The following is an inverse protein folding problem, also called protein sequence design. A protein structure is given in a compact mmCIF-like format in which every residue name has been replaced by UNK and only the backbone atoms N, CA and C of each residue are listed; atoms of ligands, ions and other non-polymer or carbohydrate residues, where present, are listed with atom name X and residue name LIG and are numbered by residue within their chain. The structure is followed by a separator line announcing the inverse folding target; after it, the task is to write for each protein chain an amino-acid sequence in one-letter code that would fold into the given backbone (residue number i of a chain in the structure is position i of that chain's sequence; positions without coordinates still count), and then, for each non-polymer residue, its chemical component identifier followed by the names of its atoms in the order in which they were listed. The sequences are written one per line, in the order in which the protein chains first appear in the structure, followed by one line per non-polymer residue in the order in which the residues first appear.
data_IF_567245274386
#
_entry.id   IF_567245274386
#
_cell.length_a   1.000
_cell.length_b   1.000
_cell.length_c   1.000
_cell.angle_alpha   90.00
_cell.angle_beta   90.00
_cell.angle_gamma   90.00
#
_symmetry.space_group_name_H-M   'P 1'
#
loop_
_entity.id
_entity.type
_entity.pdbx_description
1 polymer ?
#
# COMPACT_ATOMS: atom_id res chain seq x y z
N UNK A 1 -18.43 -35.03 7.52
CA UNK A 1 -17.37 -35.55 6.76
C UNK A 1 -16.86 -34.44 5.70
N UNK A 2 -17.71 -34.24 4.61
CA UNK A 2 -17.91 -33.61 3.84
C UNK A 2 -17.68 -31.89 4.02
N UNK A 3 -17.91 -31.37 5.54
CA UNK A 3 -17.75 -30.13 5.91
C UNK A 3 -16.35 -29.90 5.84
N UNK A 4 -15.23 -30.84 6.48
CA UNK A 4 -14.43 -31.15 6.89
C UNK A 4 -13.17 -30.97 5.66
N UNK A 5 -13.99 -31.92 4.65
CA UNK A 5 -12.94 -32.13 3.26
C UNK A 5 -12.95 -30.54 2.50
N UNK A 6 -14.11 -30.31 2.63
CA UNK A 6 -13.96 -28.38 2.19
C UNK A 6 -13.26 -27.28 3.27
N UNK A 7 -13.06 -27.43 3.78
CA UNK A 7 -12.43 -26.55 4.83
C UNK A 7 -10.99 -26.97 4.33
N UNK A 8 -10.60 -27.97 4.29
CA UNK A 8 -8.99 -28.59 4.38
C UNK A 8 -8.55 -28.18 3.19
N UNK A 9 -9.57 -28.52 2.35
CA UNK A 9 -9.25 -28.21 0.52
C UNK A 9 -9.14 -26.69 0.47
N UNK A 10 -10.18 -25.55 0.91
CA UNK A 10 -9.55 -24.38 1.09
C UNK A 10 -8.59 -23.81 1.74
N UNK A 11 -8.10 -24.17 2.87
CA UNK A 11 -6.95 -23.89 3.67
C UNK A 11 -5.83 -24.44 3.03
N UNK A 12 -5.91 -25.61 2.02
CA UNK A 12 -4.58 -26.19 1.11
C UNK A 12 -4.27 -25.05 0.16
N UNK A 13 -5.12 -24.10 -0.53
CA UNK A 13 -5.25 -23.31 -1.38
C UNK A 13 -4.47 -21.54 -0.58
N UNK A 14 -4.90 -21.82 0.83
CA UNK A 14 -4.62 -20.81 0.96
C UNK A 14 -3.33 -20.62 1.77
N UNK A 15 -2.49 -21.84 2.01
CA UNK A 15 -1.57 -22.37 2.85
C UNK A 15 -0.29 -22.34 1.29
N UNK A 16 -0.45 -22.33 0.53
CA UNK A 16 0.34 -22.35 -0.62
C UNK A 16 0.71 -20.48 -1.18
N UNK A 17 -0.44 -19.89 -1.22
CA UNK A 17 -0.34 -18.54 -1.23
C UNK A 17 0.48 -17.48 0.28
N UNK A 18 0.37 -18.05 1.32
CA UNK A 18 0.76 -17.48 2.04
C UNK A 18 2.53 -17.59 2.67
N UNK A 19 2.72 -18.62 2.41
CA UNK A 19 4.18 -19.19 2.47
C UNK A 19 5.10 -17.72 2.41
N UNK A 20 5.40 -17.09 1.55
CA UNK A 20 6.31 -15.83 1.84
C UNK A 20 5.89 -14.71 2.12
N UNK A 21 4.62 -14.64 2.52
CA UNK A 21 3.52 -13.65 3.54
C UNK A 21 3.98 -13.95 5.15
N UNK A 22 3.75 -14.79 5.45
CA UNK A 22 3.97 -14.89 6.97
C UNK A 22 4.27 -16.82 7.42
N UNK A 23 5.60 -16.87 7.16
CA UNK A 23 6.12 -18.19 7.85
C UNK A 23 5.75 -19.27 8.72
N UNK A 24 5.28 -18.16 9.62
CA UNK A 24 4.65 -19.03 11.24
C UNK A 24 3.52 -19.45 10.56
N UNK A 25 2.32 -18.46 9.96
CA UNK A 25 1.12 -19.14 9.93
C UNK A 25 1.09 -20.09 8.73
N UNK A 26 2.13 -20.17 7.69
CA UNK A 26 2.32 -21.14 6.96
C UNK A 26 2.42 -22.59 7.66
N UNK A 27 3.56 -22.53 8.58
CA UNK A 27 4.16 -23.68 9.40
C UNK A 27 2.48 -24.10 10.49
N UNK A 28 2.26 -23.56 11.01
CA UNK A 28 0.56 -23.66 11.86
C UNK A 28 -0.33 -23.86 10.79
N UNK A 29 -0.75 -23.53 9.45
CA UNK A 29 -1.45 -23.96 8.47
C UNK A 29 -1.16 -25.74 8.54
N UNK A 30 0.16 -26.19 7.62
CA UNK A 30 0.91 -27.47 7.47
C UNK A 30 0.33 -28.07 8.29
N UNK A 31 0.41 -27.89 10.10
CA UNK A 31 0.52 -28.66 11.03
C UNK A 31 -1.08 -29.08 11.62
N UNK A 32 -1.72 -28.08 11.55
CA UNK A 32 -3.05 -28.42 11.17
C UNK A 32 -3.82 -29.19 9.56
N UNK A 33 -3.16 -29.06 8.71
CA UNK A 33 -3.99 -29.96 7.36
C UNK A 33 -2.93 -31.62 8.10
N UNK A 34 -2.03 -31.62 8.10
CA UNK A 34 -1.71 -33.07 8.60
C UNK A 34 -2.32 -33.89 9.62
N UNK A 35 -3.15 -32.54 11.02
CA UNK A 35 -3.66 -33.32 12.08
C UNK A 35 -5.06 -34.16 11.61
N UNK A 36 -5.47 -32.88 10.51
CA UNK A 36 -6.57 -33.43 9.74
C UNK A 36 -7.06 -34.94 8.99
N UNK A 37 -5.77 -35.02 8.69
CA UNK A 37 -5.65 -36.36 7.75
C UNK A 37 -5.59 -37.81 8.61
N UNK A 38 -4.55 -36.99 9.42
CA UNK A 38 -4.41 -38.14 10.98
C UNK A 38 -5.89 -38.71 11.35
N UNK A 39 -6.70 -37.68 11.53
CA UNK A 39 -8.07 -38.14 12.43
C UNK A 39 -9.04 -39.10 11.74
N UNK A 40 -8.73 -39.09 9.80
CA UNK A 40 -9.06 -40.32 9.24
C UNK A 40 -8.63 -41.36 9.15
N UNK A 41 -7.48 -41.91 10.06
CA UNK A 41 -6.56 -42.44 9.77
C UNK A 41 -6.77 -43.29 11.32
N UNK A 42 -7.17 -42.53 12.05
CA UNK A 42 -7.03 -43.49 13.58
C UNK A 42 -8.37 -44.36 13.90
N UNK A 43 -7.89 -45.30 14.50
CA UNK A 43 -8.98 -46.74 15.17
C UNK A 43 -9.40 -45.63 16.51
N UNK A 44 -10.60 -45.55 16.55
CA UNK A 44 -11.31 -44.82 17.85
C UNK A 44 -12.28 -45.86 18.22
N UNK A 45 -11.74 -46.08 19.94
CA UNK A 45 -12.92 -46.86 20.55
C UNK A 45 -13.68 -46.66 21.11
N UNK A 46 -13.91 -45.37 21.40
CA UNK A 46 -14.97 -44.41 21.65
C UNK A 46 -15.62 -43.23 20.83
N UNK A 47 -17.03 -43.35 20.07
CA UNK A 47 -17.38 -42.45 19.19
C UNK A 47 -18.20 -41.10 19.47
N UNK A 48 -17.66 -40.68 20.52
CA UNK A 48 -18.28 -39.93 21.33
C UNK A 48 -16.93 -38.62 21.29
N UNK A 49 -15.59 -39.02 21.56
CA UNK A 49 -14.09 -39.02 21.72
C UNK A 49 -14.04 -38.26 20.14
N UNK A 50 -14.55 -39.39 19.16
CA UNK A 50 -14.41 -39.01 17.84
C UNK A 50 -15.12 -38.01 17.25
N UNK A 51 -16.08 -38.09 17.88
CA UNK A 51 -17.24 -36.65 17.60
C UNK A 51 -16.80 -35.27 17.63
N UNK A 52 -16.18 -35.35 19.01
CA UNK A 52 -15.54 -33.87 19.78
C UNK A 52 -14.59 -33.81 18.58
N UNK A 53 -13.20 -34.70 18.51
CA UNK A 53 -12.22 -34.03 18.47
C UNK A 53 -12.03 -33.75 16.88
N UNK A 54 -13.51 -34.31 16.11
CA UNK A 54 -13.84 -33.63 14.41
C UNK A 54 -14.13 -32.25 14.37
N UNK A 55 -15.04 -32.26 15.25
CA UNK A 55 -15.52 -31.29 15.62
C UNK A 55 -14.45 -29.42 16.05
N UNK A 56 -13.66 -30.23 16.87
CA UNK A 56 -12.34 -29.47 17.09
C UNK A 56 -11.79 -29.10 16.13
N UNK A 57 -11.43 -29.61 15.24
CA UNK A 57 -10.27 -30.09 13.80
C UNK A 57 -11.24 -28.79 13.13
N UNK A 58 -12.60 -29.50 12.43
CA UNK A 58 -13.44 -28.71 11.98
C UNK A 58 -13.36 -27.11 12.31
N UNK A 59 -13.67 -26.52 13.35
CA UNK A 59 -13.12 -25.36 13.52
C UNK A 59 -12.08 -24.96 13.83
N UNK A 60 -11.14 -25.55 14.02
CA UNK A 60 -9.21 -25.15 14.19
C UNK A 60 -9.30 -24.88 12.54
N UNK A 61 -9.54 -25.54 11.21
CA UNK A 61 -9.84 -25.76 9.82
C UNK A 61 -9.94 -24.34 9.85
N UNK A 62 -11.58 -24.01 9.87
CA UNK A 62 -12.44 -22.75 9.24
C UNK A 62 -11.15 -21.54 9.98
N UNK A 63 -11.17 -21.66 11.74
CA UNK A 63 -10.62 -20.20 11.76
C UNK A 63 -9.12 -20.29 11.01
N UNK A 64 -8.18 -21.35 11.02
CA UNK A 64 -6.91 -20.64 10.32
C UNK A 64 -7.33 -20.50 9.01
N UNK A 65 -8.57 -21.16 7.88
CA UNK A 65 -8.42 -20.84 6.84
C UNK A 65 -9.05 -19.13 6.79
N UNK A 66 -9.71 -19.02 7.49
CA UNK A 66 -9.78 -17.07 7.47
C UNK A 66 -8.51 -16.13 7.94
N UNK A 67 -7.78 -16.83 9.17
CA UNK A 67 -6.80 -16.22 9.27
C UNK A 67 -6.04 -15.87 7.96
N UNK A 68 -5.71 -16.84 7.42
CA UNK A 68 -4.80 -17.43 6.37
C UNK A 68 -5.32 -16.19 5.04
N UNK A 69 -6.42 -16.13 4.74
CA UNK A 69 -6.75 -15.40 3.74
C UNK A 69 -7.04 -13.67 4.30
N UNK A 70 -7.51 -14.06 5.38
CA UNK A 70 -7.21 -12.21 5.96
C UNK A 70 -5.88 -11.49 5.79
N UNK A 71 -4.65 -12.32 6.54
CA UNK A 71 -3.23 -11.97 6.16
C UNK A 71 -3.31 -11.89 5.09
N UNK A 72 -3.36 -12.76 3.79
CA UNK A 72 -3.22 -12.29 2.52
C UNK A 72 -3.78 -11.07 1.91
N UNK A 73 -5.09 -11.31 2.75
CA UNK A 73 -5.95 -9.86 1.62
C UNK A 73 -5.23 -8.13 2.48
N UNK A 74 -4.88 -8.69 3.29
CA UNK A 74 -3.92 -7.38 4.32
C UNK A 74 -2.46 -6.70 3.53
N UNK A 75 -2.06 -8.25 3.41
CA UNK A 75 -0.75 -7.75 2.88
C UNK A 75 -0.75 -6.93 1.33
N UNK A 76 -1.67 -7.85 0.39
CA UNK A 76 -1.81 -7.07 -1.15
C UNK A 76 -2.30 -5.91 -0.33
N UNK A 77 -3.52 -5.55 0.39
CA UNK A 77 -3.96 -4.07 0.31
C UNK A 77 -2.81 -3.37 0.87
N UNK A 78 -1.81 -3.55 1.65
CA UNK A 78 -0.49 -2.62 2.33
C UNK A 78 0.19 -2.59 1.14
N UNK A 79 0.95 -3.33 -0.07
CA UNK A 79 1.30 -2.86 -0.92
C UNK A 79 0.48 -2.31 -1.65
N UNK A 80 -0.81 -2.51 -2.37
CA UNK A 80 -1.63 -1.45 -2.88
C UNK A 80 -1.66 -0.14 -2.59
N UNK A 81 -1.47 0.11 -1.06
CA UNK A 81 -1.35 1.49 -0.33
C UNK A 81 0.07 2.19 -1.21
N UNK A 82 1.23 1.34 -0.81
CA UNK A 82 2.64 1.81 -1.15
C UNK A 82 2.22 2.19 -2.73
N UNK A 83 1.80 1.34 -3.76
CA UNK A 83 2.01 1.60 -4.89
C UNK A 83 0.75 3.22 -5.33
N UNK A 84 0.07 3.42 -4.16
CA UNK A 84 -0.44 4.77 -4.70
C UNK A 84 0.12 5.42 -4.26
N UNK A 85 0.90 5.67 -2.93
CA UNK A 85 1.80 6.61 -2.23
C UNK A 85 2.99 6.65 -3.40
N UNK A 86 3.46 5.51 -4.06
CA UNK A 86 4.75 5.80 -5.20
C UNK A 86 4.00 6.91 -6.58
N UNK A 87 2.64 6.31 -6.94
CA UNK A 87 2.12 6.93 -7.68
C UNK A 87 2.06 8.80 -7.36
N UNK A 88 1.54 8.67 -6.27
CA UNK A 88 1.77 10.36 -5.52
C UNK A 88 3.28 10.69 -6.14
N UNK A 89 4.43 10.32 -5.70
CA UNK A 89 5.76 10.85 -6.00
C UNK A 89 6.03 11.21 -7.61
N UNK A 90 5.79 10.12 -7.91
CA UNK A 90 6.04 10.17 -9.72
C UNK A 90 5.04 11.04 -10.20
N UNK A 91 4.21 11.40 -9.48
CA UNK A 91 3.10 12.60 -10.35
C UNK A 91 3.99 14.07 -9.95
N UNK A 92 3.93 13.77 -8.69
CA UNK A 92 4.89 15.25 -8.55
C UNK A 92 5.90 15.63 -8.93
N UNK A 93 7.01 14.41 -9.62
CA UNK A 93 8.21 14.35 -10.38
C UNK A 93 7.73 14.46 -11.57
N UNK A 94 6.75 14.23 -11.90
CA UNK A 94 6.45 14.33 -13.83
C UNK A 94 6.47 16.15 -14.35
N UNK A 95 5.67 17.04 -13.19
CA UNK A 95 5.29 18.15 -13.10
C UNK A 95 6.29 19.15 -13.32
N UNK A 96 7.66 18.51 -12.76
CA UNK A 96 9.32 19.03 -12.55
C UNK A 96 10.00 19.10 -13.92
N UNK A 97 9.72 17.78 -14.53
CA UNK A 97 10.43 16.77 -15.02
C UNK A 97 10.62 17.50 -16.39
N UNK A 98 12.48 17.83 -16.53
CA UNK A 98 12.90 18.28 -18.02
C UNK A 98 12.43 17.29 -19.09
N UNK A 99 12.43 17.62 -20.50
CA UNK A 99 11.81 16.91 -21.58
C UNK A 99 12.76 16.10 -21.88
N UNK A 100 13.89 15.72 -20.97
CA UNK A 100 15.21 14.46 -21.14
C UNK A 100 14.50 13.83 -19.69
N UNK A 101 14.32 13.98 -19.11
CA UNK A 101 13.74 13.08 -18.41
C UNK A 101 12.34 12.63 -18.09
N UNK A 102 11.37 12.98 -19.10
CA UNK A 102 10.48 12.26 -19.55
C UNK A 102 10.67 10.96 -19.39
N UNK A 103 11.33 10.38 -20.66
CA UNK A 103 11.62 9.17 -20.70
C UNK A 103 11.82 8.31 -19.44
N UNK A 104 12.75 8.60 -18.53
CA UNK A 104 13.05 7.92 -17.25
C UNK A 104 11.64 8.08 -16.57
N UNK A 105 10.51 8.73 -16.35
CA UNK A 105 9.45 8.93 -15.89
C UNK A 105 8.24 8.13 -16.23
N UNK A 106 8.45 7.69 -17.70
CA UNK A 106 7.35 6.86 -18.34
C UNK A 106 7.76 5.47 -18.49
N UNK A 107 8.98 4.80 -18.12
CA UNK A 107 9.59 4.07 -17.74
C UNK A 107 9.33 3.44 -16.04
N UNK A 108 9.29 4.50 -15.24
CA UNK A 108 8.77 4.37 -14.05
C UNK A 108 7.22 4.01 -13.62
N UNK A 109 6.75 4.59 -14.64
CA UNK A 109 5.32 4.78 -14.36
C UNK A 109 4.24 3.43 -15.04
N UNK A 110 5.56 2.49 -16.07
CA UNK A 110 5.15 1.42 -16.85
C UNK A 110 5.49 0.67 -15.96
N UNK A 111 6.55 0.68 -14.69
CA UNK A 111 6.92 -0.33 -13.76
C UNK A 111 6.05 -0.68 -13.12
N UNK A 112 5.64 0.99 -12.58
CA UNK A 112 4.27 0.52 -11.14
C UNK A 112 3.29 0.14 -11.76
N UNK A 113 2.93 0.76 -12.95
CA UNK A 113 1.46 0.04 -13.64
C UNK A 113 1.15 -1.29 -13.19
N UNK A 114 2.79 -2.39 -14.00
CA UNK A 114 3.26 -3.50 -13.77
C UNK A 114 2.42 -3.90 -12.41
N UNK A 115 3.44 -3.35 -11.56
CA UNK A 115 3.15 -3.77 -10.36
C UNK A 115 1.80 -3.75 -9.37
N UNK A 116 1.15 -3.12 -10.28
CA UNK A 116 -0.62 -2.52 -9.80
C UNK A 116 -1.43 -3.58 -10.11
N UNK A 117 -1.21 -3.72 -11.50
CA UNK A 117 -1.73 -4.87 -12.40
C UNK A 117 -1.53 -6.40 -11.73
N UNK A 118 -0.16 -6.72 -11.23
CA UNK A 118 -0.49 -8.20 -10.49
C UNK A 118 -1.06 -7.79 -9.43
N UNK A 119 -0.76 -6.92 -8.47
CA UNK A 119 -1.68 -6.98 -6.77
C UNK A 119 -2.94 -6.85 -7.03
N UNK A 120 -3.69 -6.41 -8.34
CA UNK A 120 -4.98 -6.52 -8.47
C UNK A 120 -5.46 -7.60 -9.04
N UNK A 121 -4.68 -8.27 -9.88
CA UNK A 121 -5.08 -9.80 -9.59
C UNK A 121 -4.87 -10.81 -9.37
N UNK A 122 -3.58 -10.80 -8.13
CA UNK A 122 -3.56 -11.10 -6.87
C UNK A 122 -4.76 -10.98 -5.98
N UNK A 123 -5.45 -9.89 -6.18
CA UNK A 123 -6.37 -9.82 -5.12
C UNK A 123 -7.81 -10.42 -5.80
N UNK A 124 -8.00 -10.64 -6.64
CA UNK A 124 -9.46 -11.25 -7.62
C UNK A 124 -8.92 -12.51 -7.23
N UNK A 125 -7.84 -12.98 -7.64
CA UNK A 125 -7.47 -14.37 -7.81
C UNK A 125 -5.99 -14.77 -6.96
N UNK A 126 -6.23 -15.27 -5.82
CA UNK A 126 -4.85 -15.82 -4.96
C UNK A 126 -3.99 -16.58 -5.49
N UNK A 127 -2.66 -15.47 -5.82
CA UNK A 127 -1.31 -16.62 -5.91
C UNK A 127 -0.29 -15.83 -5.08
N UNK A 128 0.78 -16.93 -4.92
CA UNK A 128 1.97 -16.73 -4.81
C UNK A 128 2.04 -15.22 -4.60
N UNK A 129 2.68 -14.42 -3.76
CA UNK A 129 3.75 -13.29 -3.62
C UNK A 129 4.95 -13.07 -3.20
N UNK A 130 5.96 -12.09 -3.41
CA UNK A 130 6.76 -12.13 -2.71
C UNK A 130 6.87 -10.34 -2.32
N UNK A 131 6.70 -10.01 -1.22
CA UNK A 131 6.29 -8.65 -0.92
C UNK A 131 7.93 -8.03 -0.56
N UNK A 132 8.60 -8.71 -0.07
CA UNK A 132 10.17 -8.01 -0.27
C UNK A 132 10.61 -7.72 -2.04
N UNK A 133 10.18 -8.50 -2.71
CA UNK A 133 10.79 -7.73 -4.24
C UNK A 133 9.45 -6.71 -4.35
N UNK A 134 8.51 -6.73 -4.54
CA UNK A 134 7.59 -5.76 -4.66
C UNK A 134 8.34 -4.17 -3.49
N UNK A 135 8.78 -4.43 -2.50
CA UNK A 135 9.00 -3.56 -1.77
C UNK A 135 10.31 -2.58 -2.17
N UNK A 136 11.47 -3.71 -2.54
CA UNK A 136 12.28 -3.11 -3.44
C UNK A 136 11.96 -2.67 -4.92
N UNK A 137 10.91 -3.01 -5.70
CA UNK A 137 10.69 -2.11 -6.88
C UNK A 137 10.30 -1.06 -6.19
N UNK A 138 9.29 -0.93 -5.69
CA UNK A 138 8.58 0.79 -5.17
C UNK A 138 9.35 1.02 -4.77
N UNK A 139 10.47 0.60 -3.79
CA UNK A 139 11.45 1.79 -3.57
C UNK A 139 12.40 2.19 -4.53
N UNK A 140 12.75 1.65 -5.54
CA UNK A 140 13.46 2.11 -6.43
C UNK A 140 13.10 3.14 -7.23
N UNK A 141 11.50 2.73 -7.85
CA UNK A 141 10.69 4.00 -8.58
C UNK A 141 10.53 5.06 -7.73
N UNK A 142 10.39 4.82 -6.17
CA UNK A 142 10.22 5.75 -5.67
C UNK A 142 11.78 7.05 -5.56
N UNK A 143 12.66 6.05 -4.93
CA UNK A 143 13.36 6.81 -5.42
C UNK A 143 14.20 7.44 -6.66
N UNK A 144 13.34 7.04 -7.70
CA UNK A 144 14.14 7.43 -9.23
C UNK A 144 12.92 8.92 -9.52
N UNK A 145 11.70 8.86 -8.73
CA UNK A 145 11.16 10.43 -8.78
C UNK A 145 11.64 11.06 -8.01
N UNK A 146 11.93 11.08 -6.67
CA UNK A 146 12.80 11.46 -6.03
C UNK A 146 13.84 12.39 -5.93
N UNK A 147 14.81 11.73 -6.37
CA UNK A 147 15.88 12.55 -6.73
C UNK A 147 15.71 13.18 -8.20
N UNK A 148 14.46 13.02 -9.09
CA UNK A 148 14.05 14.16 -9.57
C UNK A 148 13.57 15.43 -9.14
N UNK A 149 12.92 15.39 -8.21
CA UNK A 149 11.87 16.02 -7.01
C UNK A 149 13.62 16.96 -6.33
N UNK A 150 14.29 16.43 -6.15
CA UNK A 150 15.70 17.05 -5.37
C UNK A 150 16.37 17.46 -6.54
N UNK A 151 16.48 17.24 -7.33
CA UNK A 151 16.89 17.95 -8.57
C UNK A 151 16.52 19.52 -9.38
N UNK A 152 15.28 19.15 -9.04
CA UNK A 152 14.29 20.12 -10.00
C UNK A 152 13.70 21.10 -8.33
N UNK A 153 14.33 20.90 -7.30
CA UNK A 153 13.58 21.59 -6.15
C UNK A 153 14.50 21.60 -5.46
N UNK A 154 14.50 22.83 -4.29
CA UNK A 154 15.44 22.62 -3.10
C UNK A 154 14.65 22.40 -1.99
N UNK A 155 15.12 21.96 -1.28
CA UNK A 155 14.14 21.44 0.32
C UNK A 155 13.51 22.18 1.04
N UNK A 156 13.83 23.70 0.69
CA UNK A 156 12.53 24.25 1.20
C UNK A 156 11.20 24.47 0.42
N UNK A 157 11.67 24.29 -0.90
CA UNK A 157 10.51 24.22 -1.92
C UNK A 157 9.93 23.22 -1.80
N UNK A 158 10.47 22.05 -1.60
CA UNK A 158 10.07 20.89 -1.30
C UNK A 158 9.21 20.86 0.04
N UNK A 159 9.49 21.53 1.16
CA UNK A 159 9.08 21.72 2.89
C UNK A 159 7.91 22.67 2.34
N UNK A 160 7.87 23.50 1.45
CA UNK A 160 6.88 24.47 1.50
C UNK A 160 5.59 23.78 0.70
N UNK A 161 6.12 23.56 -0.30
CA UNK A 161 5.12 22.51 -1.13
C UNK A 161 4.29 21.38 -0.45
N UNK A 162 4.57 20.73 0.52
CA UNK A 162 4.57 19.47 1.82
C UNK A 162 3.28 20.10 2.06
N UNK A 163 3.52 21.70 3.07
CA UNK A 163 2.69 21.89 3.89
C UNK A 163 1.54 22.23 3.74
N UNK A 164 1.69 23.27 2.48
CA UNK A 164 0.92 23.41 1.52
C UNK A 164 -0.03 22.49 1.17
N UNK A 165 0.25 21.51 0.50
CA UNK A 165 -0.58 20.09 0.25
C UNK A 165 -1.99 19.90 1.45
N UNK A 166 -0.76 19.98 2.80
CA UNK A 166 -1.17 19.22 3.74
C UNK A 166 -2.63 19.97 4.16
N UNK A 167 -2.06 21.17 4.18
CA UNK A 167 -2.78 22.65 4.87
C UNK A 167 -4.43 22.19 3.64
N UNK A 168 -4.22 22.16 2.66
CA UNK A 168 -5.58 22.26 1.75
C UNK A 168 -6.28 21.18 1.77
N UNK A 169 -5.63 19.97 2.07
CA UNK A 169 -6.35 18.58 2.70
C UNK A 169 -6.82 18.78 3.62
N UNK A 170 -6.58 19.29 4.62
CA UNK A 170 -7.54 19.47 5.95
C UNK A 170 -8.72 20.17 5.68
N UNK A 171 -8.56 21.39 4.55
CA UNK A 171 -9.70 22.28 4.54
C UNK A 171 -10.85 22.05 3.59
N UNK A 172 -10.62 21.01 2.52
CA UNK A 172 -10.67 20.29 1.60
C UNK A 172 -10.81 21.68 0.49
N UNK A 173 -11.49 21.37 -0.35
CA UNK A 173 -11.41 22.08 -2.06
C UNK A 173 -11.98 23.45 -1.86
N UNK A 174 -12.01 24.08 -0.60
CA UNK A 174 -13.12 25.24 0.00
C UNK A 174 -11.92 26.40 -0.42
N UNK A 175 -12.05 27.81 -1.30
CA UNK A 175 -10.93 28.97 -0.90
C UNK A 175 -10.36 28.80 0.09
N UNK A 176 -9.16 29.08 0.55
CA UNK A 176 -8.04 29.72 1.46
C UNK A 176 -7.93 31.08 1.35
N UNK A 177 -7.72 31.94 2.37
CA UNK A 177 -7.51 33.34 2.58
C UNK A 177 -5.98 32.97 2.37
N UNK A 178 -5.19 33.62 1.45
CA UNK A 178 -3.89 33.41 1.06
C UNK A 178 -2.97 33.67 2.61
N UNK A 179 -3.44 34.84 3.52
CA UNK A 179 -3.23 34.95 4.82
C UNK A 179 -3.09 34.06 5.43
N UNK A 180 -3.32 33.43 5.75
CA UNK A 180 -4.12 32.21 6.40
C UNK A 180 -2.94 30.65 6.18
N UNK A 181 -3.12 30.88 4.82
CA UNK A 181 -2.01 29.74 4.28
C UNK A 181 -0.91 30.27 4.64
N UNK A 182 -0.17 31.35 4.23
CA UNK A 182 1.41 31.79 4.33
C UNK A 182 1.61 31.58 5.93
N UNK A 183 0.76 32.18 6.88
CA UNK A 183 1.02 31.94 8.44
C UNK A 183 1.10 30.26 8.89
N UNK A 184 0.24 29.80 8.16
CA UNK A 184 0.22 28.36 8.66
C UNK A 184 1.22 27.73 8.07
N UNK A 185 2.11 27.29 7.09
CA UNK A 185 3.06 27.18 6.01
C UNK A 185 4.23 27.92 6.77
N UNK A 186 4.77 29.49 6.52
CA UNK A 186 5.62 29.97 7.81
C UNK A 186 5.77 29.37 9.24
N UNK A 187 5.06 28.95 10.21
CA UNK A 187 4.84 28.10 11.01
C UNK A 187 5.92 27.28 10.93
N UNK A 188 5.01 26.15 10.09
CA UNK A 188 5.60 24.52 10.18
C UNK A 188 6.66 24.64 9.13
N UNK A 189 7.12 25.28 8.60
CA UNK A 189 8.51 25.78 7.98
C UNK A 189 9.71 26.18 8.55
N UNK A 190 9.30 27.19 9.90
CA UNK A 190 10.48 28.24 10.36
C UNK A 190 10.63 29.39 9.07
N UNK A 191 10.04 29.64 8.17
CA UNK A 191 10.34 30.41 7.24
C UNK A 191 10.01 32.07 7.36
N UNK A 192 10.25 33.64 7.13
CA UNK A 192 8.99 34.15 6.88
C UNK A 192 8.02 34.49 5.76
N UNK A 193 6.90 34.56 6.01
CA UNK A 193 5.99 34.89 5.61
C UNK A 193 6.16 35.60 4.07
N UNK A 194 7.31 36.38 4.50
CA UNK A 194 7.39 36.70 2.52
C UNK A 194 8.07 35.62 1.45
N UNK A 195 9.30 35.18 2.67
CA UNK A 195 9.69 33.81 1.52
C UNK A 195 9.09 33.23 1.43
N UNK A 196 7.86 32.32 2.14
CA UNK A 196 6.93 31.44 1.73
C UNK A 196 6.15 31.66 0.75
N UNK A 197 5.67 32.94 0.63
CA UNK A 197 5.36 33.77 -0.69
C UNK A 197 5.72 33.74 -1.90
N UNK A 198 7.24 33.96 -1.67
CA UNK A 198 7.89 34.23 -2.75
C UNK A 198 8.16 32.20 -3.14
N UNK A 199 8.65 31.27 -2.27
CA UNK A 199 8.43 30.07 -2.43
C UNK A 199 7.35 30.03 -3.27
N UNK A 200 6.13 29.87 -2.92
CA UNK A 200 4.87 29.42 -3.50
C UNK A 200 4.67 30.07 -4.51
N UNK A 201 5.07 31.45 -5.22
CA UNK A 201 5.31 31.87 -6.14
C UNK A 201 6.21 31.05 -7.60
N UNK A 202 7.40 30.17 -7.03
CA UNK A 202 7.91 29.97 -7.91
C UNK A 202 7.80 28.56 -8.10
N UNK A 203 7.00 27.51 -6.81
CA UNK A 203 6.38 26.29 -7.40
C UNK A 203 5.15 26.76 -7.92
N UNK A 204 4.30 28.07 -8.02
CA UNK A 204 3.35 27.78 -9.24
C UNK A 204 3.91 28.28 -10.20
N UNK A 205 4.68 29.10 -10.61
CA UNK A 205 5.13 28.82 -11.95
C UNK A 205 5.91 27.42 -12.72
N UNK A 206 6.33 26.43 -11.57
CA UNK A 206 6.84 25.18 -12.16
C UNK A 206 5.41 24.23 -12.33
N UNK A 207 4.51 24.93 -12.30
CA UNK A 207 3.30 24.29 -12.94
C UNK A 207 2.58 23.05 -11.23
N UNK A 208 4.04 23.29 -10.04
CA UNK A 208 3.52 22.39 -8.77
C UNK A 208 1.79 22.83 -7.90
N UNK A 209 1.59 23.78 -8.29
CA UNK A 209 0.39 24.68 -7.57
C UNK A 209 -0.04 25.72 -8.56
N UNK A 210 -1.56 25.88 -8.60
CA UNK A 210 -2.34 26.43 -9.09
C UNK A 210 -3.06 27.72 -7.89
N UNK A 211 -2.56 28.61 -8.05
CA UNK A 211 -3.01 29.99 -7.29
C UNK A 211 -4.24 30.53 -8.48
N UNK A 212 -5.07 30.76 -7.47
CA UNK A 212 -6.45 31.54 -8.06
C UNK A 212 -6.74 32.12 -7.28
N UNK A 213 -6.89 33.96 -7.80
CA UNK A 213 -7.57 34.79 -7.06
C UNK A 213 -9.13 34.98 -7.39
N UNK A 214 -9.20 35.01 -6.19
CA UNK A 214 -11.40 35.28 -6.05
C UNK A 214 -11.29 36.80 -5.36
N UNK A 215 -12.31 37.76 -6.22
CA UNK A 215 -12.39 39.05 -5.85
C UNK A 215 -13.79 39.19 -4.79
N UNK A 216 -13.77 38.81 -3.72
CA UNK A 216 -15.34 39.03 -2.93
C UNK A 216 -15.89 40.34 -3.57
N UNK A 217 -16.98 39.88 -3.66
CA UNK A 217 -17.80 41.33 -4.27
C UNK A 217 -18.95 41.55 -3.39
#
# INVERSE_FOLDING_TARGET
MNEIEKNRHELEKWTDVIQNLNPSLYSDAVRLLRKAEKIQQEDYNDFNDLYKRVEEIKQQLYQMYVKTKTEYKKTVSILQGEVATTQEVLAKAEVVASLQDRAKIEQSKARLKQIEEYLSKAKQDPQPIDPNAIYKELAKIKNEAQSLLNTALSELEIKVYEETLRYTNILGRKPIPLTELLEYVSRKTNMPTQEVLRTLYGLATKGLLSVKVLVQG
#
